data_IF_571830189130
#
_entry.id   IF_571830189130
#
_cell.length_a   1.000
_cell.length_b   1.000
_cell.length_c   1.000
_cell.angle_alpha   90.00
_cell.angle_beta   90.00
_cell.angle_gamma   90.00
#
_symmetry.space_group_name_H-M   'P 1'
#
loop_
_entity.id
_entity.type
_entity.pdbx_description
1 polymer ?
#
# COMPACT_ATOMS: atom_id res chain seq x y z
N UNK A 1 4.35 -21.96 -11.38
CA UNK A 1 4.68 -20.65 -10.67
C UNK A 1 3.72 -19.80 -9.71
N UNK A 2 3.23 -20.47 -9.29
CA UNK A 2 2.15 -19.66 -8.30
C UNK A 2 1.92 -18.30 -7.84
N UNK A 3 0.69 -17.46 -8.17
CA UNK A 3 1.13 -16.08 -8.15
C UNK A 3 0.91 -15.92 -6.38
N UNK A 4 0.94 -16.64 -5.25
CA UNK A 4 0.62 -16.47 -4.17
C UNK A 4 2.53 -15.79 -3.37
N UNK A 5 3.54 -16.24 -3.55
CA UNK A 5 4.63 -16.40 -3.25
C UNK A 5 4.82 -14.69 -3.46
N UNK A 6 3.99 -13.65 -4.10
CA UNK A 6 4.49 -12.61 -4.64
C UNK A 6 3.65 -11.60 -3.66
N UNK A 7 2.71 -12.02 -2.56
CA UNK A 7 2.09 -11.19 -1.65
C UNK A 7 3.13 -11.00 -0.62
N UNK A 8 4.03 -12.24 -0.41
CA UNK A 8 5.33 -11.69 0.85
C UNK A 8 5.82 -10.72 0.56
N UNK A 9 6.05 -10.22 -0.57
CA UNK A 9 6.25 -8.44 -0.68
C UNK A 9 5.61 -7.23 -0.39
N UNK A 10 4.18 -7.74 -0.11
CA UNK A 10 3.27 -6.57 0.52
C UNK A 10 3.81 -6.64 1.92
N UNK A 11 4.17 -7.46 2.94
CA UNK A 11 4.68 -7.35 4.05
C UNK A 11 5.43 -6.53 4.51
N UNK A 12 6.61 -6.53 3.65
CA UNK A 12 7.73 -5.72 4.21
C UNK A 12 7.58 -4.42 3.79
N UNK A 13 6.74 -4.23 3.11
CA UNK A 13 6.26 -2.87 2.13
C UNK A 13 4.97 -2.64 3.76
N UNK A 14 4.43 -2.99 4.13
CA UNK A 14 3.69 -2.64 4.94
C UNK A 14 4.42 -2.61 6.15
N UNK A 15 5.36 -3.09 6.87
CA UNK A 15 6.61 -2.72 8.00
C UNK A 15 7.15 -1.15 7.44
N UNK A 16 7.83 -0.89 6.73
CA UNK A 16 8.34 0.16 6.53
C UNK A 16 7.65 1.42 5.82
N UNK A 17 6.53 0.90 5.08
CA UNK A 17 5.79 2.17 5.06
C UNK A 17 4.56 2.50 6.13
N UNK A 18 4.36 1.88 7.31
CA UNK A 18 4.09 2.36 8.68
C UNK A 18 4.79 2.58 9.66
N UNK A 19 6.22 2.46 9.24
CA UNK A 19 6.91 2.68 9.98
C UNK A 19 7.75 3.67 9.68
N UNK A 20 8.04 4.38 8.55
CA UNK A 20 8.08 5.42 7.92
C UNK A 20 6.83 6.77 7.78
N UNK A 21 5.67 6.01 8.04
CA UNK A 21 4.46 7.20 8.18
C UNK A 21 4.14 7.82 9.68
N UNK A 22 4.73 6.84 10.50
CA UNK A 22 3.99 6.96 11.40
C UNK A 22 5.58 7.68 12.36
N UNK A 23 6.78 7.41 11.90
CA UNK A 23 8.22 7.53 12.65
C UNK A 23 8.35 9.01 12.24
N UNK A 24 7.80 9.37 10.76
CA UNK A 24 7.18 10.80 10.06
C UNK A 24 6.77 11.27 10.99
N UNK A 25 5.36 11.54 11.19
CA UNK A 25 4.55 12.22 11.77
C UNK A 25 4.88 12.40 13.22
N UNK A 26 5.76 11.31 14.21
CA UNK A 26 5.91 12.50 15.47
C UNK A 26 7.81 12.41 15.35
N UNK A 27 8.40 12.19 14.31
CA UNK A 27 9.46 12.99 14.05
C UNK A 27 9.33 14.67 13.26
N UNK A 28 8.37 14.67 12.90
CA UNK A 28 7.49 16.26 12.05
C UNK A 28 7.41 16.99 13.42
N UNK A 29 6.60 16.57 14.27
CA UNK A 29 6.65 17.04 15.42
C UNK A 29 7.15 17.34 16.58
N UNK A 30 8.51 16.55 16.81
CA UNK A 30 9.22 16.88 17.69
C UNK A 30 10.72 17.67 17.04
N UNK A 31 10.67 17.59 15.85
CA UNK A 31 11.20 19.33 15.20
C UNK A 31 10.72 20.42 15.07
N UNK A 32 9.77 20.47 14.82
CA UNK A 32 8.62 21.53 15.65
C UNK A 32 9.17 22.43 16.77
N UNK A 33 9.11 21.67 17.56
CA UNK A 33 9.04 21.41 19.15
C UNK A 33 11.16 21.86 19.58
N UNK A 34 11.94 21.32 18.47
CA UNK A 34 13.19 21.91 18.87
C UNK A 34 14.47 21.00 19.45
N UNK A 35 13.72 19.72 19.76
CA UNK A 35 14.11 18.54 20.81
C UNK A 35 14.64 17.32 19.47
N UNK A 36 14.38 16.96 18.33
CA UNK A 36 15.21 16.64 17.20
C UNK A 36 15.87 17.15 16.12
N UNK A 37 17.24 17.24 15.32
CA UNK A 37 17.76 17.25 14.54
C UNK A 37 16.67 16.97 13.06
N UNK A 38 17.24 17.71 12.20
CA UNK A 38 16.03 17.87 11.08
C UNK A 38 16.58 16.28 10.27
N UNK A 39 17.48 15.44 10.12
CA UNK A 39 17.94 14.41 9.63
C UNK A 39 16.71 13.25 9.89
N UNK A 40 16.13 13.60 10.78
CA UNK A 40 15.33 12.11 11.47
C UNK A 40 13.92 12.18 10.75
N UNK A 41 12.88 13.42 10.34
CA UNK A 41 11.68 13.04 9.62
C UNK A 41 12.36 12.78 7.93
N UNK A 42 13.81 12.74 7.52
CA UNK A 42 14.03 12.52 6.25
C UNK A 42 14.22 11.06 6.17
N UNK A 43 14.94 10.58 7.01
CA UNK A 43 15.24 9.04 7.13
C UNK A 43 13.75 8.47 7.06
N UNK A 44 13.12 9.13 8.16
CA UNK A 44 11.73 7.78 8.00
C UNK A 44 11.15 8.56 6.59
N UNK A 45 11.06 9.54 5.90
CA UNK A 45 10.24 9.76 4.62
C UNK A 45 11.01 8.82 3.77
N UNK A 46 12.26 8.84 3.18
CA UNK A 46 13.40 7.85 2.65
C UNK A 46 12.87 6.43 2.76
N UNK A 47 12.79 6.00 4.11
CA UNK A 47 12.02 4.74 4.32
C UNK A 47 10.50 4.15 3.88
N UNK A 48 9.63 5.27 4.22
CA UNK A 48 8.28 5.37 3.68
C UNK A 48 8.41 5.04 2.03
N UNK A 49 9.24 5.96 0.96
CA UNK A 49 8.93 5.74 -0.02
C UNK A 49 9.64 4.47 -1.00
N UNK A 50 10.76 3.91 -0.24
CA UNK A 50 11.47 2.82 -0.66
C UNK A 50 10.85 1.11 -0.03
N UNK A 51 9.98 1.32 1.13
CA UNK A 51 8.86 0.89 1.13
C UNK A 51 7.29 0.53 -0.02
N UNK A 52 6.96 1.73 -0.64
CA UNK A 52 5.74 2.41 -1.44
C UNK A 52 6.30 1.83 -3.27
N UNK A 53 7.89 1.51 -3.37
CA UNK A 53 8.29 1.17 -4.51
C UNK A 53 8.33 0.12 -4.90
N UNK A 54 9.06 -0.57 -3.54
CA UNK A 54 8.70 -1.99 -3.31
C UNK A 54 7.11 -2.53 -3.42
N UNK A 55 6.25 -2.00 -3.43
CA UNK A 55 4.84 -2.43 -3.11
C UNK A 55 4.04 -2.09 -4.60
N UNK A 56 4.79 -1.02 -5.79
CA UNK A 56 4.07 -0.65 -6.49
C UNK A 56 4.80 -1.49 -7.85
N UNK A 57 6.16 -2.16 -7.52
CA UNK A 57 6.74 -3.13 -8.40
C UNK A 57 5.97 -4.51 -8.04
N UNK A 58 5.65 -4.97 -7.29
CA UNK A 58 4.88 -6.21 -6.64
C UNK A 58 3.78 -6.17 -7.15
N UNK A 59 2.88 -5.22 -7.25
CA UNK A 59 1.44 -4.87 -7.66
C UNK A 59 1.29 -5.07 -8.78
N UNK A 60 2.57 -4.23 -9.82
CA UNK A 60 2.59 -3.78 -11.35
C UNK A 60 2.85 -5.50 -12.17
N UNK A 61 3.96 -6.24 -11.13
CA UNK A 61 4.10 -7.52 -11.68
C UNK A 61 3.16 -8.03 -11.74
N UNK A 62 1.97 -8.62 -10.46
CA UNK A 62 0.92 -9.37 -10.75
C UNK A 62 0.00 -8.87 -11.91
N UNK A 63 -0.29 -7.60 -11.77
CA UNK A 63 -1.13 -7.47 -13.31
C UNK A 63 -0.44 -8.24 -14.67
N UNK A 64 0.39 -7.84 -14.30
CA UNK A 64 1.63 -7.85 -15.85
C UNK A 64 1.08 -10.18 -15.66
N UNK A 65 1.30 -10.91 -14.57
CA UNK A 65 1.16 -12.06 -14.93
C UNK A 65 -0.31 -12.67 -15.37
N UNK A 66 -1.00 -11.94 -14.18
CA UNK A 66 -2.28 -12.55 -14.63
C UNK A 66 -3.12 -12.38 -15.76
N UNK A 67 -3.19 -10.97 -16.13
CA UNK A 67 -3.63 -10.57 -17.69
C UNK A 67 -2.90 -10.03 -18.42
N UNK A 68 -1.98 -10.19 -19.21
CA UNK A 68 -0.91 -10.07 -20.06
C UNK A 68 -1.43 -9.22 -21.23
N UNK A 69 -2.34 -9.69 -21.77
CA UNK A 69 -2.95 -9.03 -22.51
C UNK A 69 -3.67 -7.82 -22.41
N UNK A 70 -4.38 -7.63 -21.05
CA UNK A 70 -4.69 -6.44 -20.65
C UNK A 70 -4.17 -5.65 -19.83
N UNK A 71 -2.74 -6.05 -19.35
CA UNK A 71 -1.90 -5.32 -18.85
C UNK A 71 -2.00 -4.10 -18.81
N UNK A 72 -1.68 -3.69 -20.13
CA UNK A 72 -1.13 -2.18 -20.61
C UNK A 72 -2.53 -1.28 -20.28
N UNK A 73 -3.94 -1.48 -20.49
CA UNK A 73 -4.86 -0.80 -19.95
C UNK A 73 -4.91 -0.78 -18.37
N UNK A 74 -4.99 -1.76 -17.54
CA UNK A 74 -5.02 -1.76 -16.35
C UNK A 74 -4.05 -0.96 -15.81
N UNK A 75 -3.26 -0.60 -16.21
CA UNK A 75 -1.97 -0.04 -15.79
C UNK A 75 -2.11 1.53 -15.61
N UNK A 76 -2.41 1.95 -17.03
CA UNK A 76 -3.41 3.48 -17.07
C UNK A 76 -4.79 3.46 -16.11
N UNK A 77 -5.07 2.93 -16.39
CA UNK A 77 -6.34 3.20 -15.29
C UNK A 77 -5.98 3.74 -13.71
N UNK A 78 -4.91 2.36 -13.41
CA UNK A 78 -4.50 2.79 -12.10
C UNK A 78 -3.54 3.67 -11.26
N UNK A 79 -2.80 4.44 -13.18
CA UNK A 79 -2.28 5.27 -12.54
C UNK A 79 -2.96 6.57 -12.87
N UNK A 80 -4.11 6.71 -13.77
CA UNK A 80 -4.97 7.58 -13.99
C UNK A 80 -5.89 7.74 -12.10
N UNK A 81 -6.65 6.62 -11.77
CA UNK A 81 -7.11 6.37 -10.37
C UNK A 81 -6.12 6.94 -9.05
N UNK A 82 -4.78 6.65 -9.37
CA UNK A 82 -4.05 7.59 -8.55
C UNK A 82 -3.72 8.91 -8.35
N UNK A 83 -3.83 9.36 -9.88
CA UNK A 83 -3.37 10.55 -9.96
C UNK A 83 -4.59 11.62 -9.30
N UNK A 84 -5.61 10.92 -9.90
CA UNK A 84 -7.19 11.55 -9.20
C UNK A 84 -7.13 11.50 -7.97
N UNK A 85 -7.04 10.99 -7.57
CA UNK A 85 -6.90 10.26 -6.12
C UNK A 85 -5.88 11.51 -5.32
N UNK A 86 -5.38 11.40 -6.02
CA UNK A 86 -3.87 12.33 -5.15
C UNK A 86 -4.48 13.73 -5.60
N UNK A 87 -4.75 14.00 -6.48
CA UNK A 87 -5.62 15.72 -6.80
C UNK A 87 -6.62 16.06 -5.81
N UNK A 88 -7.57 15.18 -5.24
CA UNK A 88 -8.54 15.06 -4.32
C UNK A 88 -7.87 15.19 -3.21
N UNK A 89 -6.96 14.59 -2.96
CA UNK A 89 -6.80 14.20 -1.50
C UNK A 89 -5.74 16.10 -1.23
N UNK A 90 -5.39 15.82 -2.42
CA UNK A 90 -4.44 17.49 -1.94
C UNK A 90 -5.17 18.50 -1.77
N UNK A 91 -6.57 19.12 -2.09
CA UNK A 91 -7.18 20.36 -1.73
C UNK A 91 -7.79 19.88 -0.48
N UNK A 92 -8.18 18.46 -0.13
CA UNK A 92 -8.70 18.31 1.27
C UNK A 92 -7.46 18.12 2.16
N UNK A 93 -6.47 17.69 2.12
CA UNK A 93 -5.55 17.52 2.59
C UNK A 93 -4.91 18.89 2.93
N UNK A 94 -5.16 20.40 1.85
CA UNK A 94 -4.04 21.34 2.17
C UNK A 94 -5.19 21.82 3.22
N UNK A 95 -6.28 22.00 3.16
CA UNK A 95 -7.54 22.50 4.42
C UNK A 95 -6.84 21.78 5.81
N UNK A 96 -6.89 20.46 6.04
CA UNK A 96 -6.38 20.11 6.96
C UNK A 96 -5.31 20.23 7.69
N UNK A 97 -3.71 20.66 6.72
CA UNK A 97 -2.98 20.85 7.13
C UNK A 97 -2.77 22.56 7.56
N UNK A 98 -4.04 23.46 7.54
CA UNK A 98 -3.50 24.64 7.49
C UNK A 98 -4.49 24.65 9.22
N UNK A 99 -5.62 24.01 9.17
CA UNK A 99 -6.12 23.79 10.27
C UNK A 99 -5.88 22.95 11.65
N UNK A 100 -5.42 21.92 11.19
CA UNK A 100 -4.97 20.49 12.04
C UNK A 100 -3.10 20.44 11.95
N UNK A 101 -3.08 20.64 11.36
CA UNK A 101 -1.37 20.67 11.12
C UNK A 101 -0.38 19.23 11.01
N UNK A 102 0.88 19.29 10.68
CA UNK A 102 1.31 18.12 10.02
C UNK A 102 1.05 16.97 10.84
N UNK A 103 0.78 16.58 11.79
CA UNK A 103 0.64 15.37 12.43
C UNK A 103 -0.77 14.43 12.54
N UNK A 104 -1.58 15.46 12.77
CA UNK A 104 -2.89 14.75 12.20
C UNK A 104 -3.49 14.27 10.69
N UNK A 105 -2.79 15.00 9.66
CA UNK A 105 -2.53 14.52 8.25
C UNK A 105 -2.07 13.37 8.06
N UNK A 106 -0.50 13.51 8.32
CA UNK A 106 0.28 12.16 8.55
C UNK A 106 0.08 10.80 9.46
N UNK A 107 -1.11 11.27 10.07
CA UNK A 107 -1.43 9.56 11.46
C UNK A 107 -2.95 9.60 10.43
N UNK A 108 -3.31 10.18 9.93
CA UNK A 108 -4.64 9.54 8.56
C UNK A 108 -4.06 8.99 8.01
N UNK A 109 -3.24 9.42 6.89
CA UNK A 109 -2.56 8.82 5.82
C UNK A 109 -1.66 7.57 6.56
N UNK A 110 -1.57 7.22 7.84
CA UNK A 110 -0.78 6.15 8.07
C UNK A 110 -2.15 5.15 8.38
N UNK A 111 -2.62 5.69 9.18
CA UNK A 111 -3.93 4.81 9.53
C UNK A 111 -4.90 4.07 7.88
N UNK A 112 -5.35 4.99 6.88
CA UNK A 112 -5.43 4.56 5.59
C UNK A 112 -4.54 3.68 4.54
N UNK A 113 -3.13 3.39 5.24
CA UNK A 113 -2.28 2.47 4.71
C UNK A 113 -2.40 1.09 5.51
N UNK A 114 -3.05 1.42 7.02
CA UNK A 114 -3.23 -0.11 7.89
C UNK A 114 -4.45 -0.33 7.13
N UNK A 115 -5.32 -0.18 6.86
CA UNK A 115 -6.78 -0.38 6.78
C UNK A 115 -6.21 -1.39 5.30
N UNK A 116 -5.87 -0.30 4.37
CA UNK A 116 -5.85 -1.40 2.97
C UNK A 116 -4.87 -2.34 2.81
N UNK A 117 -3.36 -2.19 4.16
CA UNK A 117 -2.95 -3.86 4.29
C UNK A 117 -3.61 -4.76 5.00
N UNK A 118 -4.25 -4.31 6.17
CA UNK A 118 -5.29 -5.18 6.57
C UNK A 118 -6.56 -5.52 6.10
N UNK A 119 -7.13 -4.80 4.86
CA UNK A 119 -7.98 -5.69 3.69
C UNK A 119 -7.46 -6.04 2.36
N UNK A 120 -5.70 -6.34 2.25
CA UNK A 120 -4.95 -6.98 1.38
C UNK A 120 -5.23 -8.75 2.07
N UNK A 121 -4.70 -8.77 3.70
CA UNK A 121 -4.67 -10.22 4.12
C UNK A 121 -5.77 -11.17 3.99
N UNK A 122 -7.30 -10.93 3.94
CA UNK A 122 -8.44 -11.88 3.52
C UNK A 122 -8.09 -12.55 2.44
N UNK A 123 -7.74 -11.50 1.12
CA UNK A 123 -6.83 -11.80 -0.74
C UNK A 123 -5.68 -12.95 -0.13
N UNK A 124 -5.10 -12.62 1.04
CA UNK A 124 -3.72 -13.55 1.18
C UNK A 124 -4.82 -15.15 1.51
N UNK A 125 -5.76 -15.18 2.24
CA UNK A 125 -6.16 -16.47 3.16
C UNK A 125 -7.36 -17.28 2.04
N UNK A 126 -7.73 -16.36 1.14
CA UNK A 126 -8.78 -16.62 -0.14
C UNK A 126 -8.19 -17.15 -1.31
N UNK A 127 -6.35 -17.22 -1.17
CA UNK A 127 -5.83 -17.19 -2.90
C UNK A 127 -5.70 -18.89 -2.50
N UNK A 128 -5.63 -19.97 -1.59
CA UNK A 128 -5.43 -20.64 -1.07
C UNK A 128 -6.44 -21.57 -1.44
N UNK A 129 -7.94 -21.21 -1.39
CA UNK A 129 -9.18 -22.05 -1.69
C UNK A 129 -9.38 -22.39 -3.24
N UNK A 130 -9.32 -21.47 -3.82
CA UNK A 130 -9.56 -21.64 -5.41
C UNK A 130 -9.27 -22.50 -6.01
N UNK A 131 -7.95 -22.88 -5.84
CA UNK A 131 -7.67 -23.65 -6.53
C UNK A 131 -8.49 -25.41 -5.87
N UNK A 132 -8.75 -25.34 -4.68
CA UNK A 132 -9.56 -26.53 -4.54
C UNK A 132 -10.81 -26.49 -4.67
N UNK A 133 -11.49 -25.40 -5.21
CA UNK A 133 -12.75 -25.40 -5.89
C UNK A 133 -12.84 -26.17 -7.23
N UNK A 134 -11.59 -25.75 -7.86
CA UNK A 134 -11.64 -26.07 -9.49
C UNK A 134 -11.28 -27.41 -9.38
N UNK A 135 -10.47 -28.12 -8.60
CA UNK A 135 -10.37 -29.48 -8.66
C UNK A 135 -12.00 -30.57 -7.88
N UNK A 136 -12.60 -29.54 -7.89
CA UNK A 136 -13.98 -30.40 -6.50
C UNK A 136 -15.16 -30.52 -7.88
N UNK A 137 -14.49 -29.12 -9.03
CA UNK A 137 -16.01 -29.32 -10.24
C UNK A 137 -15.43 -29.89 -11.03
N UNK A 138 -14.19 -30.52 -11.04
CA UNK A 138 -13.91 -31.31 -12.38
C UNK A 138 -13.69 -32.77 -12.09
N UNK A 139 -14.13 -33.12 -10.85
CA UNK A 139 -14.15 -34.67 -10.51
C UNK A 139 -15.45 -35.15 -10.83
N UNK A 140 -16.03 -36.13 -12.05
CA UNK A 140 -17.43 -36.68 -12.19
C UNK A 140 -17.70 -37.56 -10.56
N UNK A 141 -19.17 -37.16 -10.19
CA UNK A 141 -19.54 -38.37 -9.09
C UNK A 141 -19.12 -39.76 -9.46
N UNK A 142 -18.33 -40.32 -8.86
CA UNK A 142 -17.96 -41.78 -8.71
C UNK A 142 -19.14 -42.80 -8.42
N UNK A 143 -19.91 -42.97 -9.40
CA UNK A 143 -20.72 -43.82 -9.70
C UNK A 143 -20.71 -45.02 -10.77
#
# INVERSE_FOLDING_TARGET
YEPEFRIVLVVPQLVFGVAGLFGFAVTAQGTLEGQFHWIAPIIFFGLEVAGTVVGAVASSLYIVDAYRDLAIEGFTCLIIFKNIFSFGLTFKAYDWLVHGGIREVFFALGAVQIIICFLSVPMCELAPMIPLIQITTTLPPAI
#
